data_IF_280818268840
#
_entry.id   IF_280818268840
#
_cell.length_a   1.000
_cell.length_b   1.000
_cell.length_c   1.000
_cell.angle_alpha   90.00
_cell.angle_beta   90.00
_cell.angle_gamma   90.00
#
_symmetry.space_group_name_H-M   'P 1'
#
loop_
_entity.id
_entity.type
_entity.pdbx_description
1 polymer ?
#
# COMPACT_ATOMS: atom_id res chain seq x y z
N UNK A 1 20.33 6.60 -22.61
CA UNK A 1 18.59 6.69 -22.27
C UNK A 1 18.23 5.54 -21.80
N UNK A 2 17.92 5.05 -19.76
CA UNK A 2 17.43 4.00 -19.24
C UNK A 2 15.95 4.41 -19.98
N UNK A 3 15.58 3.48 -20.59
CA UNK A 3 14.34 2.73 -21.10
C UNK A 3 13.14 3.19 -19.72
N UNK A 4 12.49 4.45 -19.75
CA UNK A 4 10.94 4.66 -19.01
C UNK A 4 10.32 3.79 -19.21
N UNK A 5 10.15 3.02 -17.61
CA UNK A 5 9.61 2.16 -17.57
C UNK A 5 7.69 2.59 -17.62
N UNK A 6 7.28 1.37 -18.58
CA UNK A 6 5.89 1.64 -19.32
C UNK A 6 4.99 0.38 -18.74
N UNK A 7 3.75 1.41 -18.58
CA UNK A 7 2.54 0.60 -18.54
C UNK A 7 1.63 -0.12 -19.74
N UNK A 8 1.85 0.58 -20.79
CA UNK A 8 1.08 0.97 -21.76
C UNK A 8 1.50 1.91 -23.18
N UNK A 9 1.36 1.37 -24.35
CA UNK A 9 1.60 2.23 -25.52
C UNK A 9 1.52 3.89 -24.80
N UNK A 10 0.38 4.07 -24.09
CA UNK A 10 -0.37 5.48 -23.92
C UNK A 10 -0.09 5.89 -22.50
N UNK A 11 0.46 5.28 -21.64
CA UNK A 11 0.78 5.69 -20.27
C UNK A 11 1.96 5.07 -19.69
N UNK A 12 3.16 5.32 -18.87
CA UNK A 12 4.58 5.50 -18.29
C UNK A 12 3.98 5.24 -16.74
N UNK A 13 4.62 3.99 -16.46
CA UNK A 13 3.69 3.10 -15.15
C UNK A 13 3.91 4.41 -13.82
N UNK A 14 4.68 5.23 -13.65
CA UNK A 14 3.98 6.56 -13.22
C UNK A 14 2.87 7.38 -12.95
N UNK A 15 2.33 7.77 -14.70
CA UNK A 15 1.20 7.89 -14.79
C UNK A 15 0.24 7.02 -14.65
N UNK A 16 0.44 5.79 -14.94
CA UNK A 16 -0.51 4.60 -14.48
C UNK A 16 -0.64 4.94 -13.08
N UNK A 17 0.42 5.01 -11.79
CA UNK A 17 0.58 5.48 -10.30
C UNK A 17 -0.53 6.16 -10.38
N UNK A 18 -0.49 8.00 -10.40
CA UNK A 18 -0.88 9.13 -10.42
C UNK A 18 -2.55 8.54 -10.59
N UNK A 19 -3.00 7.91 -11.89
CA UNK A 19 -4.29 7.67 -12.28
C UNK A 19 -4.91 6.86 -11.67
N UNK A 20 -4.04 5.74 -11.07
CA UNK A 20 -4.85 5.20 -10.11
C UNK A 20 -5.06 4.24 -8.48
N UNK A 21 -4.09 5.19 -7.67
CA UNK A 21 -3.64 5.19 -6.99
C UNK A 21 -3.94 6.55 -5.98
N UNK A 22 -4.22 6.26 -4.66
CA UNK A 22 -4.30 7.43 -3.55
C UNK A 22 -2.98 7.90 -2.98
N UNK A 23 -2.37 8.98 -3.00
CA UNK A 23 -1.05 9.49 -1.99
C UNK A 23 -0.61 8.48 -1.29
N UNK A 24 -1.82 8.13 -0.32
CA UNK A 24 -1.27 7.45 1.17
C UNK A 24 -1.21 5.73 0.39
N UNK A 25 -1.76 5.49 -0.28
CA UNK A 25 -1.46 4.15 -0.80
C UNK A 25 -0.49 3.58 -1.53
N UNK A 26 0.20 4.90 -2.68
CA UNK A 26 1.76 4.75 -2.94
C UNK A 26 2.53 4.53 -2.36
N UNK A 27 2.26 5.48 -0.88
CA UNK A 27 3.03 5.81 0.52
C UNK A 27 3.24 4.28 0.94
N UNK A 28 2.36 3.54 1.21
CA UNK A 28 2.28 2.48 1.51
C UNK A 28 2.83 1.03 1.56
N UNK A 29 2.65 1.40 -0.24
CA UNK A 29 3.52 -0.15 -1.32
C UNK A 29 4.76 0.70 -1.01
N UNK A 30 5.41 1.97 -1.11
CA UNK A 30 6.92 2.29 -0.80
C UNK A 30 7.37 1.45 0.68
N UNK A 31 6.38 2.20 1.88
CA UNK A 31 7.33 1.92 2.79
C UNK A 31 7.05 0.02 3.27
N UNK A 32 5.90 -0.75 2.73
CA UNK A 32 5.60 -2.28 2.63
C UNK A 32 7.44 -2.45 1.85
N UNK A 33 7.25 -2.18 0.98
CA UNK A 33 8.46 -2.09 -0.26
C UNK A 33 10.13 -2.21 0.55
N UNK A 34 10.32 -1.35 1.24
CA UNK A 34 11.87 -0.58 1.65
C UNK A 34 11.94 -1.83 2.79
N UNK A 35 10.86 -2.50 3.52
CA UNK A 35 10.86 -3.56 4.45
C UNK A 35 11.57 -5.05 3.58
N UNK A 36 11.16 -5.03 2.52
CA UNK A 36 11.61 -6.34 1.49
C UNK A 36 12.61 -6.16 1.07
N UNK A 37 13.79 -6.95 1.04
CA UNK A 37 14.92 -7.09 0.28
C UNK A 37 14.26 -7.94 -1.09
N UNK A 38 13.77 -7.12 -1.77
CA UNK A 38 13.78 -8.28 -3.39
C UNK A 38 14.88 -7.26 -4.16
N UNK A 39 15.87 -7.91 -4.52
CA UNK A 39 16.89 -6.73 -5.25
C UNK A 39 16.94 -7.53 -6.80
N UNK A 40 15.80 -7.47 -7.76
CA UNK A 40 15.85 -7.98 -8.90
C UNK A 40 15.23 -6.21 -9.51
N UNK A 41 15.62 -6.55 -11.00
CA UNK A 41 16.18 -5.12 -12.09
C UNK A 41 14.54 -4.50 -11.69
N UNK A 42 13.59 -5.18 -12.22
CA UNK A 42 12.04 -5.10 -12.45
C UNK A 42 11.85 -4.24 -11.42
N UNK A 43 11.71 -4.76 -10.15
CA UNK A 43 11.67 -4.05 -8.86
C UNK A 43 12.27 -2.82 -8.68
N UNK A 44 13.45 -2.46 -8.61
CA UNK A 44 14.58 -1.78 -8.81
C UNK A 44 13.43 -0.25 -9.74
N UNK A 45 13.37 -0.72 -11.03
CA UNK A 45 12.79 0.27 -11.88
C UNK A 45 11.22 0.73 -11.46
N UNK A 46 10.27 -0.49 -10.96
CA UNK A 46 9.08 0.10 -10.22
C UNK A 46 9.45 0.75 -9.21
N UNK A 47 10.23 0.76 -8.44
CA UNK A 47 10.16 0.98 -7.26
C UNK A 47 10.66 2.90 -7.51
N UNK A 48 11.58 3.37 -8.82
CA UNK A 48 11.92 4.37 -9.38
C UNK A 48 10.78 4.97 -9.64
N UNK A 49 10.14 4.29 -10.40
CA UNK A 49 8.85 4.95 -11.07
C UNK A 49 7.51 5.49 -10.12
N UNK A 50 7.28 4.60 -8.76
CA UNK A 50 6.81 4.72 -8.21
C UNK A 50 7.21 6.39 -7.32
N UNK A 51 8.55 6.18 -6.74
CA UNK A 51 8.92 7.76 -6.29
C UNK A 51 8.62 8.35 -6.67
N UNK A 52 8.84 8.55 -8.53
CA UNK A 52 8.71 9.43 -9.47
C UNK A 52 7.20 10.08 -9.34
N UNK A 53 6.49 8.99 -9.14
CA UNK A 53 4.71 9.31 -8.97
C UNK A 53 4.52 10.21 -7.38
N UNK A 54 4.91 9.92 -6.55
CA UNK A 54 4.84 10.52 -5.23
C UNK A 54 5.18 12.08 -5.34
N UNK A 55 6.46 12.34 -5.83
CA UNK A 55 6.83 13.65 -6.38
C UNK A 55 6.30 14.57 -7.38
N UNK A 56 5.57 13.85 -8.35
CA UNK A 56 4.85 14.66 -9.23
C UNK A 56 3.14 14.44 -8.67
N UNK A 57 3.08 13.30 -8.24
CA UNK A 57 1.49 13.98 -7.03
C UNK A 57 1.87 15.28 -6.11
N UNK A 58 3.10 15.40 -5.55
CA UNK A 58 3.48 16.15 -4.50
C UNK A 58 2.93 18.05 -4.77
N UNK A 59 4.06 17.70 -6.19
CA UNK A 59 4.28 19.00 -7.24
C UNK A 59 2.56 19.43 -7.77
N UNK A 60 2.14 18.64 -8.27
CA UNK A 60 0.33 18.80 -8.68
C UNK A 60 -0.16 19.35 -7.86
N UNK A 61 -0.42 18.84 -6.30
CA UNK A 61 -1.02 19.26 -5.45
C UNK A 61 -0.44 20.43 -4.86
N UNK A 62 0.63 20.95 -4.65
CA UNK A 62 0.87 22.06 -4.90
C UNK A 62 0.28 23.19 -5.57
N UNK A 63 0.47 23.08 -6.33
CA UNK A 63 0.08 23.57 -7.78
C UNK A 63 -1.49 23.61 -7.68
N UNK A 64 -2.43 22.93 -7.16
CA UNK A 64 -3.49 22.72 -7.33
C UNK A 64 -3.93 21.76 -8.82
N UNK A 65 -3.23 20.70 -9.46
CA UNK A 65 -3.48 20.55 -10.64
C UNK A 65 -3.85 19.02 -10.85
N UNK A 66 -3.77 18.28 -9.24
CA UNK A 66 -3.33 16.87 -9.15
C UNK A 66 -4.89 15.74 -9.51
N UNK A 67 -6.47 17.35 -9.31
CA UNK A 67 -7.33 15.91 -9.67
C UNK A 67 -7.95 16.29 -11.26
N UNK A 68 -7.21 17.22 -11.88
CA UNK A 68 -7.22 17.71 -13.26
C UNK A 68 -6.16 16.47 -14.08
N UNK A 69 -4.80 16.61 -13.46
CA UNK A 69 -3.84 15.57 -13.84
C UNK A 69 -4.69 14.15 -13.75
N UNK A 70 -4.78 14.00 -12.77
CA UNK A 70 -5.49 12.29 -12.32
C UNK A 70 -6.16 11.93 -13.14
N UNK A 71 -7.50 13.10 -13.12
CA UNK A 71 -8.68 13.13 -14.23
C UNK A 71 -8.62 12.58 -15.72
N UNK A 72 -7.68 12.97 -15.99
CA UNK A 72 -6.85 13.28 -17.57
C UNK A 72 -6.30 11.93 -17.78
N UNK A 73 -5.66 11.77 -16.70
CA UNK A 73 -4.67 10.02 -16.98
C UNK A 73 -5.63 8.91 -16.97
N UNK A 74 -6.36 9.14 -15.93
CA UNK A 74 -7.77 8.17 -16.04
C UNK A 74 -8.37 7.41 -17.03
N UNK A 75 -8.42 8.70 -17.70
CA UNK A 75 -9.58 8.36 -19.03
C UNK A 75 -8.49 7.59 -20.33
N UNK A 76 -7.39 7.27 -20.12
CA UNK A 76 -6.25 6.43 -20.38
C UNK A 76 -5.94 5.04 -19.89
N UNK A 77 -7.04 5.09 -19.40
CA UNK A 77 -6.90 3.15 -18.50
C UNK A 77 -7.84 2.60 -19.44
N UNK A 78 -8.12 1.74 -19.66
CA UNK A 78 -8.98 0.86 -20.46
C UNK A 78 -9.74 0.12 -19.55
N UNK A 79 -11.45 0.17 -19.12
CA UNK A 79 -11.73 -0.24 -18.24
C UNK A 79 -11.05 -2.12 -17.81
N UNK A 80 -10.94 -2.44 -16.95
CA UNK A 80 -10.64 -3.99 -16.78
C UNK A 80 -11.40 -4.62 -17.23
N UNK A 81 -11.36 -5.84 -17.61
CA UNK A 81 -12.49 -6.23 -18.21
C UNK A 81 -13.64 -7.52 -16.81
N UNK A 82 -14.65 -7.39 -17.71
CA UNK A 82 -15.60 -7.61 -16.47
C UNK A 82 -15.04 -8.68 -15.77
N UNK A 83 -14.20 -10.08 -15.61
CA UNK A 83 -13.73 -10.95 -15.07
C UNK A 83 -12.75 -10.35 -13.87
N UNK A 84 -12.19 -9.83 -14.67
CA UNK A 84 -11.16 -8.85 -13.34
C UNK A 84 -11.92 -8.05 -12.20
N UNK A 85 -12.68 -7.35 -12.64
CA UNK A 85 -13.41 -6.64 -11.85
C UNK A 85 -14.37 -7.64 -10.91
N UNK A 86 -14.76 -8.21 -11.35
CA UNK A 86 -15.74 -9.32 -10.71
C UNK A 86 -14.68 -9.88 -9.29
N UNK A 87 -13.64 -10.79 -9.89
CA UNK A 87 -12.20 -11.22 -8.85
C UNK A 87 -11.90 -10.37 -8.30
N UNK A 88 -11.93 -9.02 -8.16
CA UNK A 88 -11.29 -7.91 -7.32
C UNK A 88 -12.72 -8.01 -6.32
N UNK A 89 -13.05 -7.73 -6.64
CA UNK A 89 -14.69 -7.47 -6.18
C UNK A 89 -15.21 -8.81 -4.89
N UNK A 90 -14.68 -10.05 -5.31
CA UNK A 90 -14.95 -11.25 -4.80
C UNK A 90 -13.89 -11.46 -3.58
N UNK A 91 -12.26 -10.77 -4.11
CA UNK A 91 -11.47 -11.30 -2.76
C UNK A 91 -11.59 -9.82 -1.90
N UNK A 92 -12.11 -8.39 -2.58
CA UNK A 92 -12.63 -7.32 -1.24
C UNK A 92 -13.60 -7.97 -0.17
N UNK A 93 -14.66 -8.93 -0.67
CA UNK A 93 -15.73 -9.35 -0.04
C UNK A 93 -15.58 -9.96 1.29
N UNK A 94 -13.89 -10.56 0.48
CA UNK A 94 -13.69 -11.96 1.57
C UNK A 94 -13.31 -13.56 0.88
N UNK A 95 -14.15 -13.10 0.07
CA UNK A 95 -14.92 -14.43 -0.70
C UNK A 95 -13.56 -15.35 -0.85
N UNK A 96 -12.53 -15.17 -1.36
CA UNK A 96 -10.56 -15.39 -1.23
C UNK A 96 -10.44 -15.92 -0.08
N UNK A 97 -10.53 -15.31 1.18
CA UNK A 97 -9.85 -15.39 2.52
C UNK A 97 -9.59 -16.61 3.22
N UNK A 98 -10.84 -17.87 2.84
CA UNK A 98 -10.53 -19.10 3.02
C UNK A 98 -9.15 -19.84 2.63
N UNK A 99 -9.09 -19.56 1.16
CA UNK A 99 -8.19 -20.16 0.22
C UNK A 99 -7.14 -20.03 0.94
N UNK A 100 -6.59 -17.84 1.06
CA UNK A 100 -5.47 -17.56 1.63
C UNK A 100 -5.21 -18.06 2.82
N UNK A 101 -6.08 -18.20 3.90
CA UNK A 101 -6.02 -18.90 5.06
C UNK A 101 -5.73 -20.25 5.01
N UNK A 102 -5.98 -21.36 4.15
CA UNK A 102 -5.26 -22.19 3.68
C UNK A 102 -3.71 -22.54 3.02
N UNK A 103 -3.51 -20.95 2.67
CA UNK A 103 -2.65 -21.76 1.63
C UNK A 103 -1.32 -20.93 2.90
N UNK A 104 -1.80 -19.88 3.64
CA UNK A 104 -1.26 -19.39 4.47
C UNK A 104 -0.37 -20.23 5.68
N UNK A 105 -1.29 -21.38 5.89
CA UNK A 105 -1.42 -22.97 6.72
C UNK A 105 -0.41 -23.70 6.26
N UNK A 106 -0.57 -24.08 5.03
CA UNK A 106 0.83 -25.07 4.13
C UNK A 106 2.25 -24.05 4.24
N UNK A 107 1.99 -23.03 4.23
CA UNK A 107 3.29 -21.91 4.44
C UNK A 107 3.46 -21.66 5.52
N UNK A 108 3.23 -21.77 6.95
CA UNK A 108 3.55 -21.89 8.00
C UNK A 108 4.84 -22.01 8.70
N UNK A 109 5.65 -20.89 9.40
CA UNK A 109 6.68 -21.15 10.06
C UNK A 109 6.40 -22.20 11.03
N UNK A 110 5.69 -22.29 11.63
CA UNK A 110 5.00 -23.70 12.26
C UNK A 110 4.97 -24.85 12.12
N UNK A 111 6.18 -26.06 12.20
CA UNK A 111 5.43 -26.93 11.44
C UNK A 111 4.77 -28.12 12.15
N UNK A 112 3.90 -27.72 13.29
CA UNK A 112 2.81 -28.42 13.97
C UNK A 112 1.88 -28.00 12.89
N UNK A 113 1.09 -26.81 12.67
CA UNK A 113 0.24 -26.30 12.27
C UNK A 113 0.47 -26.19 10.48
N UNK A 114 1.58 -26.14 10.16
CA UNK A 114 1.74 -26.98 8.57
C UNK A 114 1.46 -28.34 8.23
N UNK A 115 1.67 -29.01 9.36
CA UNK A 115 1.45 -30.68 9.51
C UNK A 115 -0.12 -30.65 9.35
N UNK A 116 -1.21 -30.12 10.16
CA UNK A 116 -2.35 -30.08 10.40
C UNK A 116 -3.21 -29.85 8.86
N UNK A 117 -2.53 -28.62 8.29
CA UNK A 117 -3.04 -28.26 7.35
C UNK A 117 -2.85 -29.23 5.80
N UNK A 118 -2.02 -29.93 5.92
CA UNK A 118 -1.35 -30.92 4.63
C UNK A 118 -2.26 -31.73 5.14
N UNK A 119 -1.83 -32.56 6.33
CA UNK A 119 -2.84 -34.08 6.55
C UNK A 119 -4.41 -33.26 5.83
N UNK A 120 -5.23 -32.30 6.39
CA UNK A 120 -6.68 -31.58 5.96
C UNK A 120 -6.14 -31.84 4.38
N UNK A 121 -5.32 -31.67 3.30
CA UNK A 121 -5.18 -31.38 2.29
C UNK A 121 -5.27 -33.07 1.68
N UNK A 122 -4.86 -33.84 2.22
CA UNK A 122 -4.40 -35.03 2.14
C UNK A 122 -5.40 -35.91 2.10
N UNK A 123 -5.85 -36.25 3.38
CA UNK A 123 -7.08 -36.84 3.85
C UNK A 123 -8.51 -36.00 3.25
N UNK A 124 -8.53 -34.85 2.95
CA UNK A 124 -9.71 -34.41 2.25
C UNK A 124 -9.64 -34.58 0.78
N UNK A 125 -8.84 -34.92 0.32
CA UNK A 125 -8.57 -35.74 -1.07
C UNK A 125 -8.53 -34.01 -1.92
N UNK A 126 -7.96 -32.96 -1.29
CA UNK A 126 -8.43 -31.67 -1.89
C UNK A 126 -7.85 -31.67 -3.82
N UNK A 127 -6.58 -31.95 -3.77
CA UNK A 127 -5.71 -32.56 -5.01
C UNK A 127 -7.18 -32.70 -6.19
N UNK A 128 -7.82 -33.76 -6.14
CA UNK A 128 -8.78 -33.91 -7.32
C UNK A 128 -10.47 -33.24 -7.08
N UNK A 129 -10.69 -32.14 -5.95
CA UNK A 129 -11.98 -31.46 -5.92
C UNK A 129 -12.44 -30.08 -6.07
N UNK A 130 -13.23 -29.85 -7.36
CA UNK A 130 -13.23 -28.32 -7.43
C UNK A 130 -13.88 -27.23 -6.31
N UNK A 131 -13.22 -26.35 -6.12
CA UNK A 131 -13.46 -25.55 -4.84
C UNK A 131 -14.62 -25.43 -4.47
N UNK A 132 -15.67 -25.36 -5.41
CA UNK A 132 -17.04 -25.58 -4.75
C UNK A 132 -17.55 -26.66 -3.67
N UNK A 133 -16.69 -28.21 -4.04
CA UNK A 133 -16.94 -28.56 -3.18
C UNK A 133 -16.00 -28.80 -1.84
N UNK A 134 -14.76 -27.97 -1.70
CA UNK A 134 -14.15 -27.31 -0.47
C UNK A 134 -14.05 -26.34 0.26
N UNK A 135 -14.62 -25.33 -0.70
CA UNK A 135 -15.30 -23.96 0.30
C UNK A 135 -15.71 -24.41 1.60
N UNK A 136 -16.88 -24.94 1.84
CA UNK A 136 -17.30 -24.86 3.16
C UNK A 136 -16.42 -25.53 3.97
N UNK A 137 -15.52 -26.81 3.56
CA UNK A 137 -14.57 -27.01 4.72
C UNK A 137 -13.57 -25.82 4.93
N UNK A 138 -12.94 -25.41 3.63
CA UNK A 138 -12.17 -24.23 3.89
C UNK A 138 -12.45 -22.73 4.54
N UNK A 139 -13.65 -22.37 4.84
CA UNK A 139 -14.28 -21.68 5.68
C UNK A 139 -14.33 -21.97 7.25
N UNK A 140 -14.62 -23.44 7.42
CA UNK A 140 -14.32 -23.85 8.70
C UNK A 140 -13.32 -24.10 9.27
N UNK A 141 -11.74 -23.36 8.54
CA UNK A 141 -10.68 -23.73 9.42
C UNK A 141 -10.50 -22.57 10.51
N UNK A 142 -9.77 -22.98 11.36
CA UNK A 142 -8.90 -21.81 12.46
C UNK A 142 -7.90 -21.68 11.22
N UNK A 143 -7.89 -19.55 11.85
CA UNK A 143 -7.04 -18.93 11.40
C UNK A 143 -6.00 -19.64 11.38
N UNK A 144 -4.79 -19.30 10.60
CA UNK A 144 -3.25 -20.06 10.63
C UNK A 144 -2.68 -18.97 11.61
N UNK A 145 -1.59 -19.56 12.19
CA UNK A 145 -1.23 -18.54 13.22
C UNK A 145 -0.15 -17.55 12.37
N UNK A 146 -0.60 -16.29 11.95
CA UNK A 146 0.44 -15.00 11.94
C UNK A 146 1.76 -14.95 12.11
N UNK A 147 2.72 -15.22 11.84
CA UNK A 147 3.75 -14.83 13.03
C UNK A 147 3.29 -12.97 13.58
N UNK A 148 3.57 -13.45 15.10
CA UNK A 148 3.54 -12.57 15.65
C UNK A 148 4.95 -11.29 15.40
N UNK A 149 4.44 -10.02 14.86
CA UNK A 149 5.80 -9.18 14.36
C UNK A 149 5.79 -8.79 13.29
N UNK A 150 4.84 -9.19 12.39
CA UNK A 150 4.94 -8.28 10.71
C UNK A 150 4.64 -7.47 10.97
N UNK A 151 5.75 -6.31 10.18
CA UNK A 151 5.39 -5.24 10.94
C UNK A 151 3.86 -4.29 10.19
N UNK A 152 3.36 -3.72 10.69
CA UNK A 152 2.29 -3.29 10.04
C UNK A 152 2.73 -2.51 8.41
N UNK A 153 1.93 -3.45 7.01
CA UNK A 153 2.04 -2.65 6.01
C UNK A 153 1.85 -1.29 5.82
N UNK A 154 1.07 -1.11 6.80
CA UNK A 154 0.67 0.33 7.16
C UNK A 154 1.76 1.31 7.77
N UNK A 155 1.90 2.51 7.03
CA UNK A 155 2.62 3.56 7.25
C UNK A 155 2.34 4.07 8.59
N UNK A 156 3.18 4.44 9.50
CA UNK A 156 3.24 5.30 10.85
C UNK A 156 2.00 6.46 10.87
N UNK A 157 2.69 7.40 9.50
CA UNK A 157 1.68 8.48 9.45
C UNK A 157 -0.03 8.25 8.94
N UNK A 158 0.24 7.10 8.57
CA UNK A 158 -1.84 7.29 7.99
C UNK A 158 -2.85 7.78 8.63
N UNK A 159 -2.85 7.90 9.74
CA UNK A 159 -3.83 8.51 10.82
C UNK A 159 -3.14 10.14 11.12
N UNK A 160 -2.40 10.76 10.47
CA UNK A 160 -2.29 11.90 10.46
C UNK A 160 -1.99 12.46 9.29
N UNK A 161 -2.22 12.49 7.95
CA UNK A 161 -2.02 12.69 6.67
C UNK A 161 -2.66 14.13 6.59
N UNK A 162 -3.44 14.53 6.94
CA UNK A 162 -3.76 15.75 6.85
C UNK A 162 -3.34 16.61 7.63
N UNK A 163 -2.38 16.97 8.98
CA UNK A 163 -1.92 17.46 9.58
C UNK A 163 0.06 17.21 8.64
N UNK A 164 0.07 16.35 8.01
CA UNK A 164 0.98 16.48 7.52
C UNK A 164 0.86 17.15 6.54
N UNK A 165 0.24 16.76 5.76
CA UNK A 165 -0.39 17.91 4.23
C UNK A 165 -0.93 19.12 4.65
N UNK A 166 -1.14 19.65 5.58
CA UNK A 166 -0.94 21.28 6.31
C UNK A 166 0.89 21.49 6.12
N UNK A 167 0.71 20.61 6.76
CA UNK A 167 2.76 21.05 7.75
C UNK A 167 3.32 21.11 5.52
N UNK A 168 3.22 20.31 4.85
CA UNK A 168 3.79 19.81 3.40
C UNK A 168 3.36 21.64 2.96
N UNK A 169 2.19 21.91 2.78
CA UNK A 169 1.94 23.85 1.89
C UNK A 169 2.75 24.48 3.26
N UNK A 170 2.73 24.43 3.97
CA UNK A 170 3.35 25.58 5.13
C UNK A 170 4.89 25.52 4.56
N UNK A 171 5.22 24.71 4.70
CA UNK A 171 6.92 24.62 4.04
C UNK A 171 7.25 24.51 2.95
N UNK A 172 6.64 24.60 1.44
CA UNK A 172 6.48 24.81 0.57
C UNK A 172 6.18 26.30 0.41
N UNK A 173 5.77 27.37 1.65
CA UNK A 173 4.84 28.49 1.50
C UNK A 173 6.69 29.11 2.62
N UNK A 174 7.89 28.38 2.44
CA UNK A 174 8.99 29.01 3.41
C UNK A 174 9.18 28.19 4.84
N UNK A 175 7.87 28.11 5.59
CA UNK A 175 8.61 27.48 7.00
C UNK A 175 9.23 26.48 6.72
N UNK A 176 10.04 26.70 8.01
CA UNK A 176 11.17 25.17 8.49
C UNK A 176 10.16 24.20 9.05
N UNK A 177 10.63 23.08 8.89
CA UNK A 177 10.00 21.84 9.76
C UNK A 177 9.32 22.21 10.59
N UNK A 178 10.32 22.46 11.22
CA UNK A 178 10.20 22.52 13.19
C UNK A 178 9.24 23.39 13.25
N UNK A 179 8.77 24.59 12.51
CA UNK A 179 7.96 25.58 12.63
C UNK A 179 6.28 25.13 11.95
N UNK A 180 6.05 24.33 10.69
CA UNK A 180 5.11 23.92 10.41
C UNK A 180 4.60 22.81 11.20
N UNK A 181 6.14 22.23 12.03
CA UNK A 181 5.22 20.77 12.85
C UNK A 181 4.67 21.69 14.23
N UNK A 182 5.04 22.58 14.62
CA UNK A 182 4.71 23.20 16.08
C UNK A 182 3.54 24.17 15.46
N UNK A 183 3.01 24.66 14.46
CA UNK A 183 1.57 24.97 14.17
C UNK A 183 0.77 24.23 14.00
N UNK A 184 1.01 22.55 12.92
CA UNK A 184 -0.25 21.43 13.05
C UNK A 184 -0.19 21.00 14.23
N UNK A 185 0.92 21.07 15.60
CA UNK A 185 0.51 20.71 16.84
C UNK A 185 -0.26 21.36 17.29
N UNK A 186 -0.33 22.75 17.33
CA UNK A 186 -1.45 23.77 17.85
C UNK A 186 -2.81 23.84 17.47
N UNK A 187 -2.60 23.70 15.90
CA UNK A 187 -4.17 23.15 15.61
C UNK A 187 -4.60 22.02 16.09
N UNK A 188 -4.12 21.20 16.66
CA UNK A 188 -4.73 19.83 16.89
C UNK A 188 -5.55 20.34 18.90
N UNK A 189 -4.76 21.28 19.74
CA UNK A 189 -5.81 21.91 20.46
C UNK A 189 -4.81 20.79 21.68
N UNK A 190 -4.36 19.81 22.03
CA UNK A 190 -4.04 18.98 22.56
C UNK A 190 -3.26 19.89 23.88
N UNK A 191 -3.17 19.09 24.52
CA UNK A 191 -2.12 18.92 25.68
C UNK A 191 -1.02 18.26 25.06
N UNK A 192 0.22 19.14 25.71
CA UNK A 192 1.87 18.51 25.30
C UNK A 192 1.95 18.56 23.76
N UNK A 193 1.77 19.88 23.25
CA UNK A 193 2.13 20.40 21.99
C UNK A 193 3.46 20.46 21.79
N UNK A 194 4.77 20.40 22.52
CA UNK A 194 6.12 20.08 21.81
C UNK A 194 6.46 18.82 21.93
N UNK A 195 5.53 18.21 22.54
CA UNK A 195 5.78 16.15 21.96
C UNK A 195 5.40 15.67 20.95
N UNK A 196 3.73 16.58 20.76
CA UNK A 196 3.01 16.46 19.37
C UNK A 196 4.03 17.40 18.02
N UNK A 197 4.30 18.15 18.30
CA UNK A 197 5.51 18.85 17.01
C UNK A 197 6.71 18.21 17.14
N UNK A 198 7.39 17.44 17.72
CA UNK A 198 8.28 16.64 17.63
C UNK A 198 7.84 15.21 17.08
N UNK A 199 6.68 14.59 17.44
CA UNK A 199 6.08 13.28 16.72
C UNK A 199 5.94 14.04 15.43
N UNK A 200 5.04 14.60 14.97
CA UNK A 200 4.92 15.48 13.63
C UNK A 200 6.40 15.52 12.55
N UNK A 201 7.02 16.21 13.29
CA UNK A 201 8.57 16.49 12.72
C UNK A 201 8.94 15.07 12.21
N UNK A 202 8.65 14.64 12.87
CA UNK A 202 9.81 12.83 13.11
C UNK A 202 8.86 12.02 11.36
N UNK A 203 7.65 12.29 11.44
CA UNK A 203 6.67 11.22 10.71
C UNK A 203 6.75 11.95 9.11
N UNK A 204 6.68 13.88 9.39
CA UNK A 204 7.41 14.53 7.98
C UNK A 204 8.48 13.78 7.44
N UNK A 205 9.33 14.08 8.18
CA UNK A 205 10.75 13.48 7.86
C UNK A 205 10.63 11.61 6.90
N UNK A 206 10.10 11.06 7.66
CA UNK A 206 10.29 9.80 7.37
C UNK A 206 9.16 9.66 5.85
N UNK A 207 8.17 10.58 6.26
CA UNK A 207 6.93 10.95 4.79
C UNK A 207 8.11 11.41 3.21
N UNK A 208 9.14 11.99 3.95
CA UNK A 208 9.49 12.51 3.18
C UNK A 208 10.57 11.88 2.25
N UNK A 209 11.12 11.33 2.89
CA UNK A 209 12.52 10.44 2.54
C UNK A 209 11.68 9.36 1.57
N UNK A 210 10.40 8.89 1.52
CA UNK A 210 9.65 8.12 0.09
C UNK A 210 9.75 8.57 -1.04
N UNK A 211 10.34 10.06 -1.44
CA UNK A 211 10.30 11.02 -2.68
C UNK A 211 11.98 10.30 -2.86
N UNK A 212 12.74 9.77 -2.19
CA UNK A 212 14.10 10.17 -2.47
C UNK A 212 14.58 9.02 -2.80
#
# INVERSE_FOLDING_TARGET
MKDVLRFSDTLTWMEYRIATLDEIDLEEILWSQEQHALDDDLTRRVLAADRAALREIERLKLCGEYDAKRSRLAKCIDPDPPEITERFRRIKNGELQPVENFLAGLRSADPQQRSQFKQLYEKGGFANKHYREISHILTCLKSAHKPKGRPGATPPWRNVVDALDEMRVAVADGLSIPQAARAAAENEALAGTDNRARYFERLFRQRAKLRE
#
